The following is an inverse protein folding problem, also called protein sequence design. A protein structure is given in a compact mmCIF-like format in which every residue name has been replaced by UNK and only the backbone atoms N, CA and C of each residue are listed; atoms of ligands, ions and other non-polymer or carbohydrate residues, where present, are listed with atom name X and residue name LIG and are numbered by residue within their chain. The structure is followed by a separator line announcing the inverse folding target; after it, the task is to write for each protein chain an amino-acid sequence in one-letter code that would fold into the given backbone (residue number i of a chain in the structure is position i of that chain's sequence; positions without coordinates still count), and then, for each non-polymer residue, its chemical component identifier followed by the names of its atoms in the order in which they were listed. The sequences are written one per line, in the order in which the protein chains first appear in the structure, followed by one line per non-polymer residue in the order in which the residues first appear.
data_IF_055814603319
#
_entry.id   IF_055814603319
#
_cell.length_a   1.000
_cell.length_b   1.000
_cell.length_c   1.000
_cell.angle_alpha   90.00
_cell.angle_beta   90.00
_cell.angle_gamma   90.00
#
_symmetry.space_group_name_H-M   'P 1'
#
loop_
_entity.id
_entity.type
_entity.pdbx_description
1 polymer ?
#
# COMPACT_ATOMS: atom_id res chain seq x y z
N UNK A 1 -19.00 -18.34 -9.10
CA UNK A 1 -18.56 -17.08 -8.62
C UNK A 1 -18.08 -16.06 -8.73
N UNK A 2 -18.33 -15.09 -9.38
CA UNK A 2 -17.11 -13.98 -9.62
C UNK A 2 -15.99 -13.57 -8.18
N UNK A 3 -15.01 -14.14 -8.60
CA UNK A 3 -13.83 -13.74 -7.59
C UNK A 3 -13.29 -12.48 -8.29
N UNK A 4 -14.36 -11.43 -8.11
CA UNK A 4 -13.67 -10.30 -8.24
C UNK A 4 -12.73 -9.56 -6.68
N UNK A 5 -11.42 -9.56 -7.33
CA UNK A 5 -10.74 -9.10 -6.13
C UNK A 5 -10.72 -7.24 -5.73
N UNK A 6 -10.87 -7.03 -4.45
CA UNK A 6 -11.93 -6.15 -3.79
C UNK A 6 -10.72 -4.65 -4.06
N UNK A 7 -10.55 -3.74 -4.51
CA UNK A 7 -9.62 -2.86 -4.83
C UNK A 7 -9.57 -1.40 -3.45
N UNK A 8 -8.40 -1.74 -3.06
CA UNK A 8 -8.01 -1.07 -1.30
C UNK A 8 -6.82 0.17 -1.45
N UNK A 9 -7.50 1.22 -0.96
CA UNK A 9 -6.69 2.38 -0.10
C UNK A 9 -6.23 2.37 0.98
N UNK A 10 -4.97 2.66 1.24
CA UNK A 10 -4.66 3.07 2.43
C UNK A 10 -4.46 4.74 2.83
N UNK A 11 -4.87 5.02 3.69
CA UNK A 11 -4.71 6.96 4.02
C UNK A 11 -3.97 6.69 5.47
N UNK A 12 -2.23 7.28 4.94
CA UNK A 12 -1.35 7.38 6.20
C UNK A 12 -0.39 6.54 6.21
N UNK A 13 -0.02 6.16 5.37
CA UNK A 13 0.64 4.08 4.94
C UNK A 13 2.05 4.21 5.62
N UNK A 14 2.50 5.41 6.31
CA UNK A 14 4.34 5.26 6.94
C UNK A 14 4.12 4.96 8.39
N UNK A 15 2.64 5.21 9.11
CA UNK A 15 2.53 4.60 10.41
C UNK A 15 2.53 3.01 10.97
N UNK A 16 2.94 3.06 12.36
CA UNK A 16 3.42 1.14 11.82
C UNK A 16 1.94 0.56 11.58
N UNK A 17 0.68 0.80 11.65
CA UNK A 17 -0.58 0.25 11.25
C UNK A 17 -0.55 0.14 9.64
N UNK A 18 -0.06 1.51 8.89
CA UNK A 18 0.10 1.68 7.64
C UNK A 18 0.51 0.34 6.99
N UNK A 19 1.78 0.07 7.33
CA UNK A 19 2.97 -0.87 7.18
C UNK A 19 2.55 -2.09 7.54
N UNK A 20 1.64 -2.71 9.33
CA UNK A 20 1.30 -3.98 8.90
C UNK A 20 -0.28 -4.26 8.31
N UNK A 21 -0.84 -3.28 7.58
CA UNK A 21 -2.02 -3.64 6.76
C UNK A 21 -1.12 -3.81 5.53
N UNK A 22 -0.48 -3.08 5.00
CA UNK A 22 0.65 -3.18 3.58
C UNK A 22 1.08 -5.18 3.64
N UNK A 23 1.90 -5.43 4.47
CA UNK A 23 1.78 -6.76 4.73
C UNK A 23 0.79 -7.55 4.93
N UNK A 24 -0.20 -7.44 5.36
CA UNK A 24 -1.20 -8.90 5.43
C UNK A 24 -2.00 -8.67 4.19
N UNK A 25 -2.42 -7.21 3.69
CA UNK A 25 -3.15 -7.22 2.39
C UNK A 25 -2.39 -7.17 0.66
N UNK A 26 -0.83 -7.12 1.19
CA UNK A 26 -0.73 -7.58 0.08
C UNK A 26 -0.10 -9.17 -0.36
N UNK A 27 -0.66 -9.73 0.79
CA UNK A 27 -0.73 -11.22 -0.17
C UNK A 27 -2.23 -12.13 0.08
N UNK A 28 -3.12 -11.02 0.27
CA UNK A 28 -4.70 -11.14 0.15
C UNK A 28 -5.39 -11.53 -0.77
N UNK A 29 -5.55 -12.69 -0.54
CA UNK A 29 -6.23 -13.71 -1.95
C UNK A 29 -7.39 -12.57 -3.19
N UNK A 30 -8.14 -12.56 -2.44
CA UNK A 30 -9.19 -11.21 -2.81
C UNK A 30 -9.29 -9.71 -2.52
N UNK A 31 -7.95 -9.47 -2.24
CA UNK A 31 -7.29 -7.71 -2.19
C UNK A 31 -6.50 -7.62 -3.55
N UNK A 32 -6.68 -6.20 -3.85
CA UNK A 32 -5.80 -5.59 -4.72
C UNK A 32 -5.40 -4.11 -4.00
N UNK A 33 -4.13 -4.20 -3.67
CA UNK A 33 -3.58 -2.21 -3.49
C UNK A 33 -3.21 -1.48 -4.29
N UNK A 34 -4.33 -0.36 -4.31
CA UNK A 34 -4.64 -0.01 -5.64
C UNK A 34 -3.54 1.72 -5.29
N UNK A 35 -3.73 1.87 -4.09
CA UNK A 35 -3.31 3.50 -3.49
C UNK A 35 -2.65 3.20 -2.10
N UNK A 36 -1.51 4.20 -1.62
CA UNK A 36 -1.59 4.43 -0.50
C UNK A 36 -0.63 5.59 -0.48
N UNK A 37 -1.02 6.48 0.80
CA UNK A 37 -0.47 7.94 1.00
C UNK A 37 -0.38 8.60 1.79
N UNK A 38 0.81 9.30 1.79
CA UNK A 38 1.50 10.19 2.75
C UNK A 38 1.87 11.44 2.16
N UNK A 39 1.68 12.52 3.37
CA UNK A 39 1.83 13.75 3.16
C UNK A 39 3.38 13.96 2.73
N UNK A 40 4.45 13.48 3.27
CA UNK A 40 5.86 13.77 3.51
C UNK A 40 6.77 12.93 2.35
N UNK A 41 6.18 11.93 1.80
CA UNK A 41 6.75 11.00 1.18
C UNK A 41 6.32 10.35 -0.15
N UNK A 42 5.34 11.73 -0.41
CA UNK A 42 4.61 11.20 -2.03
C UNK A 42 5.56 11.22 -2.82
N UNK A 43 5.46 10.45 -3.79
CA UNK A 43 6.68 9.94 -5.46
C UNK A 43 7.65 8.92 -4.65
N UNK A 44 7.99 8.68 -2.99
CA UNK A 44 8.89 7.46 -2.98
C UNK A 44 8.10 6.21 -3.10
N UNK A 45 8.66 5.42 -3.28
CA UNK A 45 8.78 3.92 -3.81
C UNK A 45 8.30 3.21 -2.33
N UNK A 46 6.97 2.54 -1.85
CA UNK A 46 7.39 2.03 -0.43
C UNK A 46 8.17 1.19 0.06
N UNK A 47 8.63 0.19 -1.35
CA UNK A 47 9.79 -0.59 -0.99
C UNK A 47 10.90 -0.21 -0.75
N UNK A 48 11.32 1.42 -1.18
CA UNK A 48 12.66 2.32 0.00
C UNK A 48 12.34 2.50 0.93
N UNK A 49 11.14 2.71 1.70
CA UNK A 49 11.17 2.96 2.78
C UNK A 49 10.69 1.79 4.08
N UNK A 50 10.36 0.76 3.34
CA UNK A 50 10.03 -0.59 3.87
C UNK A 50 10.75 -1.33 2.82
N UNK A 51 12.06 -1.81 3.09
CA UNK A 51 12.19 -3.29 1.87
C UNK A 51 11.93 -4.32 3.00
N UNK A 52 11.34 -4.61 4.04
CA UNK A 52 10.66 -5.77 4.17
C UNK A 52 9.39 -5.96 3.04
N UNK A 53 8.54 -5.15 2.08
CA UNK A 53 7.92 -4.87 1.49
C UNK A 53 8.40 -5.11 -0.22
N UNK A 54 9.60 -5.21 -0.70
CA UNK A 54 10.22 -5.36 -1.74
C UNK A 54 9.76 -6.99 -2.05
N UNK A 55 9.06 -6.85 -3.58
CA UNK A 55 8.26 -7.79 -4.19
C UNK A 55 7.22 -8.17 -3.83
N UNK A 56 6.54 -7.37 -2.65
CA UNK A 56 5.20 -7.46 -2.21
C UNK A 56 4.35 -6.33 -2.78
N UNK A 57 5.17 -5.54 -2.30
CA UNK A 57 4.02 -4.18 -2.93
C UNK A 57 4.84 -3.33 -4.11
N UNK A 58 3.87 -2.76 -5.02
CA UNK A 58 5.03 -2.15 -6.16
C UNK A 58 4.44 -0.37 -6.26
N UNK A 59 3.95 -0.16 -5.53
CA UNK A 59 3.44 1.46 -5.12
C UNK A 59 4.01 1.78 -4.57
N UNK A 60 3.98 3.73 -4.74
CA UNK A 60 4.89 4.66 -4.37
C UNK A 60 3.79 5.67 -3.54
N UNK A 61 4.04 5.95 -2.25
CA UNK A 61 3.14 6.82 -1.89
C UNK A 61 2.89 8.13 -2.44
N UNK A 62 1.19 8.52 -2.76
CA UNK A 62 0.95 9.49 -3.38
C UNK A 62 0.26 10.45 -1.89
N UNK A 63 0.52 11.96 -2.85
CA UNK A 63 -0.21 12.46 -1.94
C UNK A 63 -1.73 12.66 -1.44
N UNK A 64 -2.59 12.58 -0.20
CA UNK A 64 -3.62 12.58 -0.15
C UNK A 64 -4.78 13.49 -0.86
N UNK A 65 -3.65 14.59 -1.21
CA UNK A 65 -4.88 15.84 -1.93
C UNK A 65 -4.97 15.64 -3.38
N UNK A 66 -4.41 14.91 -3.88
CA UNK A 66 -4.41 14.31 -5.59
C UNK A 66 -5.27 13.33 -5.61
#
# INVERSE_FOLDING_TARGET
MTNKKLKVGIVGGTGYTGVELLRLLSVHPNVTLTAITSRGEAGMPVANMFPSLRGYVDLAFADPAT
#
